data_IF_465386702475
#
_entry.id   IF_465386702475
#
_cell.length_a   1.000
_cell.length_b   1.000
_cell.length_c   1.000
_cell.angle_alpha   90.00
_cell.angle_beta   90.00
_cell.angle_gamma   90.00
#
_symmetry.space_group_name_H-M   'P 1'
#
loop_
_entity.id
_entity.type
_entity.pdbx_description
1 polymer ?
#
# COMPACT_ATOMS: atom_id res chain seq x y z
N UNK A 1 -13.58 -13.34 -68.10
CA UNK A 1 -12.61 -12.82 -68.58
C UNK A 1 -12.48 -12.51 -70.01
N UNK A 2 -13.16 -11.53 -70.81
CA UNK A 2 -13.27 -11.59 -72.15
C UNK A 2 -12.77 -11.00 -73.30
N UNK A 3 -11.77 -11.36 -73.84
CA UNK A 3 -10.76 -10.52 -74.83
C UNK A 3 -11.73 -10.01 -76.12
N UNK A 4 -12.76 -9.83 -76.07
CA UNK A 4 -13.77 -8.90 -77.08
C UNK A 4 -13.31 -7.13 -76.72
N UNK A 5 -13.47 -6.70 -75.69
CA UNK A 5 -13.50 -5.44 -75.10
C UNK A 5 -12.70 -4.35 -75.40
N UNK A 6 -11.14 -5.82 -75.26
CA UNK A 6 -10.18 -4.70 -75.36
C UNK A 6 -10.10 -4.32 -77.13
N UNK A 7 -10.48 -5.15 -78.44
CA UNK A 7 -10.36 -5.04 -79.75
C UNK A 7 -11.46 -3.92 -79.69
N UNK A 8 -12.67 -3.30 -79.35
CA UNK A 8 -13.19 -2.42 -79.61
C UNK A 8 -12.81 -0.80 -79.09
N UNK A 9 -12.18 -0.54 -78.33
CA UNK A 9 -10.84 0.74 -77.84
C UNK A 9 -10.11 0.64 -78.89
N UNK A 10 -10.07 -0.16 -79.38
CA UNK A 10 -8.46 -0.07 -80.39
C UNK A 10 -8.78 0.76 -81.53
N UNK A 11 -10.52 0.08 -82.07
CA UNK A 11 -11.13 0.71 -83.37
C UNK A 11 -11.74 1.87 -83.20
N UNK A 12 -12.21 2.52 -82.03
CA UNK A 12 -12.04 3.76 -81.45
C UNK A 12 -11.37 4.48 -82.17
N UNK A 13 -10.02 4.43 -81.35
CA UNK A 13 -9.00 4.91 -81.66
C UNK A 13 -7.98 5.21 -82.78
N UNK A 14 -8.56 4.35 -83.58
CA UNK A 14 -7.54 4.47 -85.11
C UNK A 14 -8.82 5.19 -86.02
N UNK A 15 -10.03 4.82 -85.84
CA UNK A 15 -11.03 5.47 -86.74
C UNK A 15 -10.79 7.35 -86.07
N UNK A 16 -10.22 7.76 -84.88
CA UNK A 16 -10.01 9.10 -84.64
C UNK A 16 -8.85 9.82 -85.15
N UNK A 17 -8.11 8.76 -85.37
CA UNK A 17 -6.81 9.24 -86.24
C UNK A 17 -6.69 9.45 -87.61
N UNK A 18 -7.46 8.56 -88.01
CA UNK A 18 -7.68 8.37 -89.85
C UNK A 18 -8.50 9.53 -90.24
N UNK A 19 -9.36 10.44 -89.29
CA UNK A 19 -10.76 11.07 -89.90
C UNK A 19 -9.77 12.55 -90.23
N UNK A 20 -8.61 13.13 -89.68
CA UNK A 20 -7.86 14.60 -90.00
C UNK A 20 -7.14 15.00 -91.34
N UNK A 21 -7.74 14.90 -92.63
CA UNK A 21 -7.47 15.71 -93.69
C UNK A 21 -8.76 15.98 -94.43
N UNK A 22 -8.93 17.56 -94.48
CA UNK A 22 -9.64 17.96 -95.67
C UNK A 22 -10.29 19.35 -95.37
N UNK A 23 -9.27 20.55 -95.54
CA UNK A 23 -9.78 21.74 -95.80
C UNK A 23 -10.69 22.27 -96.02
N UNK A 24 -11.70 23.00 -96.24
CA UNK A 24 -11.86 24.49 -96.03
C UNK A 24 -12.69 25.66 -95.95
N UNK A 25 -12.92 27.07 -95.17
CA UNK A 25 -13.53 28.18 -95.44
C UNK A 25 -14.49 28.87 -94.97
N UNK A 26 -14.50 30.09 -94.72
CA UNK A 26 -15.24 31.37 -94.05
C UNK A 26 -15.93 31.44 -92.95
N UNK A 27 -15.24 32.26 -91.82
CA UNK A 27 -16.30 33.25 -91.46
C UNK A 27 -17.45 33.27 -90.52
N UNK A 28 -17.04 32.86 -89.09
CA UNK A 28 -17.54 34.45 -88.08
C UNK A 28 -17.14 33.65 -86.50
N UNK A 29 -16.36 35.08 -86.00
CA UNK A 29 -15.37 35.47 -85.21
C UNK A 29 -16.08 35.40 -83.79
N UNK A 30 -16.31 34.69 -82.72
CA UNK A 30 -17.00 34.33 -81.20
C UNK A 30 -15.92 33.73 -80.54
N UNK A 31 -14.69 33.49 -80.75
CA UNK A 31 -13.75 33.10 -80.00
C UNK A 31 -13.63 32.97 -78.65
N UNK A 32 -14.30 31.74 -77.97
CA UNK A 32 -13.83 30.87 -76.79
C UNK A 32 -13.35 29.86 -76.48
N UNK A 33 -13.01 29.36 -78.02
CA UNK A 33 -12.58 27.97 -77.96
C UNK A 33 -11.56 27.56 -78.62
N UNK A 34 -10.44 28.52 -78.90
CA UNK A 34 -8.95 28.34 -79.64
C UNK A 34 -8.08 28.12 -78.65
N UNK A 35 -7.89 27.06 -77.57
CA UNK A 35 -7.62 26.94 -76.38
C UNK A 35 -7.91 25.33 -76.26
N UNK A 36 -8.17 24.61 -77.24
CA UNK A 36 -8.23 23.40 -77.16
C UNK A 36 -7.93 22.70 -78.16
N UNK A 37 -7.10 22.78 -79.45
CA UNK A 37 -6.70 22.52 -80.39
C UNK A 37 -5.39 22.26 -80.68
N UNK A 38 -4.57 21.88 -79.13
CA UNK A 38 -2.92 21.80 -78.80
C UNK A 38 -3.23 20.44 -78.21
N UNK A 39 -2.65 19.53 -79.17
CA UNK A 39 -2.57 17.88 -78.96
C UNK A 39 -0.96 17.92 -78.42
N UNK A 40 -1.01 18.00 -76.90
CA UNK A 40 -0.31 18.10 -76.05
C UNK A 40 -0.55 17.23 -74.62
N UNK A 41 -0.75 16.06 -74.52
CA UNK A 41 -1.31 15.44 -73.12
C UNK A 41 -2.36 15.69 -72.59
N UNK A 42 -3.44 15.21 -72.69
CA UNK A 42 -4.94 15.14 -71.89
C UNK A 42 -4.29 14.68 -70.74
N UNK A 43 -4.20 15.01 -70.19
CA UNK A 43 -3.55 14.94 -68.31
C UNK A 43 -5.04 14.94 -67.89
N UNK A 44 -5.18 13.76 -67.01
CA UNK A 44 -5.87 13.86 -65.68
C UNK A 44 -6.75 14.81 -65.43
N UNK A 45 -6.59 15.76 -65.47
CA UNK A 45 -6.19 17.31 -64.53
C UNK A 45 -7.16 17.69 -65.56
N UNK A 46 -7.04 18.08 -67.14
CA UNK A 46 -7.87 18.57 -68.19
C UNK A 46 -9.36 17.95 -68.15
N UNK A 47 -8.87 16.81 -68.17
CA UNK A 47 -10.75 16.01 -68.44
C UNK A 47 -11.73 16.67 -67.07
N UNK A 48 -11.11 16.71 -65.94
CA UNK A 48 -11.56 16.95 -65.05
C UNK A 48 -12.15 18.69 -64.80
N UNK A 49 -11.30 19.42 -65.25
CA UNK A 49 -11.69 20.93 -65.74
C UNK A 49 -12.79 21.06 -66.58
N UNK A 50 -13.04 20.22 -68.04
CA UNK A 50 -14.02 20.53 -68.80
C UNK A 50 -15.26 19.73 -68.18
N UNK A 51 -14.89 18.44 -66.95
CA UNK A 51 -16.37 18.03 -66.78
C UNK A 51 -17.14 19.13 -65.75
N UNK A 52 -16.30 19.82 -64.88
CA UNK A 52 -16.56 20.77 -64.03
C UNK A 52 -17.10 21.91 -64.71
N UNK A 53 -16.60 22.05 -66.55
CA UNK A 53 -17.19 23.28 -67.15
C UNK A 53 -18.51 23.19 -67.70
N UNK A 54 -19.00 21.42 -67.71
CA UNK A 54 -20.30 21.30 -68.58
C UNK A 54 -21.24 20.70 -67.73
N UNK A 55 -20.78 20.54 -66.39
CA UNK A 55 -21.75 20.64 -64.81
C UNK A 55 -21.93 22.30 -64.40
N UNK A 56 -21.66 23.28 -65.04
CA UNK A 56 -22.17 24.78 -65.03
C UNK A 56 -22.60 24.81 -65.99
N UNK A 57 -22.49 24.45 -67.37
CA UNK A 57 -22.93 24.35 -68.48
C UNK A 57 -24.88 24.19 -68.21
N UNK A 58 -24.99 22.63 -68.17
CA UNK A 58 -25.91 22.43 -67.83
C UNK A 58 -26.54 22.64 -66.65
N UNK A 59 -26.17 23.00 -65.81
CA UNK A 59 -26.87 23.81 -64.68
C UNK A 59 -27.62 25.02 -65.03
N UNK A 60 -26.38 25.98 -65.60
CA UNK A 60 -27.35 27.22 -65.90
C UNK A 60 -28.67 27.31 -67.10
N UNK A 61 -28.21 25.86 -68.14
CA UNK A 61 -29.09 25.45 -69.16
C UNK A 61 -30.18 24.80 -68.39
N UNK A 62 -30.57 24.59 -67.08
CA UNK A 62 -31.55 22.95 -66.46
C UNK A 62 -32.57 24.55 -65.53
N UNK A 63 -31.31 25.70 -65.15
CA UNK A 63 -31.79 27.13 -63.97
C UNK A 63 -32.49 27.62 -65.25
N UNK A 64 -31.99 28.15 -66.59
CA UNK A 64 -32.80 28.94 -67.59
C UNK A 64 -34.31 27.89 -68.03
N UNK A 65 -34.30 26.85 -68.20
CA UNK A 65 -35.06 26.04 -68.75
C UNK A 65 -36.54 25.80 -67.88
N UNK A 66 -35.90 25.89 -66.46
CA UNK A 66 -37.16 26.38 -65.23
C UNK A 66 -37.39 27.08 -64.93
N UNK A 67 -36.98 28.27 -65.24
CA UNK A 67 -37.03 29.96 -65.53
C UNK A 67 -38.30 30.10 -66.58
N UNK A 68 -37.81 29.58 -67.45
CA UNK A 68 -38.66 29.94 -68.89
C UNK A 68 -40.01 28.97 -69.06
N UNK A 69 -40.08 27.81 -68.45
CA UNK A 69 -41.16 27.06 -68.38
C UNK A 69 -42.38 27.50 -67.18
N UNK A 70 -41.63 28.11 -66.31
CA UNK A 70 -42.12 28.70 -65.23
C UNK A 70 -43.15 30.26 -65.54
N UNK A 71 -41.90 30.65 -66.07
CA UNK A 71 -42.61 32.04 -66.93
C UNK A 71 -43.53 31.56 -67.91
N UNK A 72 -43.60 30.96 -68.46
CA UNK A 72 -44.43 30.37 -69.55
C UNK A 72 -46.01 29.85 -68.89
N UNK A 73 -45.84 29.14 -67.66
CA UNK A 73 -46.59 28.48 -67.00
C UNK A 73 -47.78 29.80 -66.22
N UNK A 74 -46.87 30.60 -65.93
CA UNK A 74 -47.90 32.04 -65.19
C UNK A 74 -48.65 32.94 -66.46
N UNK A 75 -48.08 32.80 -67.28
CA UNK A 75 -48.57 33.47 -68.74
C UNK A 75 -49.44 33.05 -68.76
N UNK A 76 -49.37 31.40 -69.18
CA UNK A 76 -50.69 30.75 -69.25
C UNK A 76 -51.65 31.09 -68.48
N UNK A 77 -51.37 30.95 -67.29
CA UNK A 77 -51.97 31.46 -66.47
C UNK A 77 -52.80 32.33 -66.13
N UNK A 78 -52.32 33.16 -66.32
CA UNK A 78 -53.01 34.47 -66.07
C UNK A 78 -53.45 35.08 -68.00
N UNK A 79 -52.76 34.40 -68.94
CA UNK A 79 -53.65 34.35 -70.58
C UNK A 79 -54.60 33.71 -70.68
N UNK A 80 -54.98 32.58 -69.88
CA UNK A 80 -56.22 31.92 -70.36
C UNK A 80 -56.98 32.43 -69.44
N UNK A 81 -58.13 32.93 -69.99
CA UNK A 81 -59.74 33.39 -69.59
C UNK A 81 -60.16 32.28 -68.61
N UNK A 82 -59.92 31.63 -68.06
CA UNK A 82 -60.36 30.71 -67.26
C UNK A 82 -60.17 30.71 -66.26
N UNK A 83 -60.78 31.46 -65.31
CA UNK A 83 -60.80 31.49 -63.30
C UNK A 83 -60.40 30.51 -63.25
N UNK A 84 -59.43 30.14 -62.51
CA UNK A 84 -59.41 28.76 -61.64
C UNK A 84 -59.99 29.21 -60.53
N UNK A 85 -61.32 28.55 -61.03
CA UNK A 85 -62.45 28.23 -60.12
C UNK A 85 -61.94 26.90 -58.92
N UNK A 86 -61.99 27.27 -57.64
CA UNK A 86 -62.02 26.94 -56.71
C UNK A 86 -63.24 25.88 -56.28
N UNK A 87 -63.84 25.44 -56.45
CA UNK A 87 -64.76 24.42 -55.98
C UNK A 87 -64.77 24.38 -54.67
N UNK A 88 -65.99 25.09 -54.04
CA UNK A 88 -66.18 24.91 -52.59
C UNK A 88 -65.77 24.11 -52.09
N UNK A 89 -66.61 22.56 -52.37
CA UNK A 89 -66.93 21.17 -51.98
C UNK A 89 -65.32 20.63 -51.91
N UNK A 90 -64.24 21.32 -52.73
CA UNK A 90 -62.91 21.29 -52.80
C UNK A 90 -62.14 22.31 -51.73
N UNK A 91 -62.83 22.95 -50.94
CA UNK A 91 -62.32 23.98 -50.07
C UNK A 91 -62.81 23.00 -48.59
N UNK A 92 -63.87 22.64 -49.23
CA UNK A 92 -64.68 22.05 -47.98
C UNK A 92 -63.65 20.57 -47.45
N UNK A 93 -63.24 19.66 -48.95
CA UNK A 93 -62.22 18.83 -48.13
C UNK A 93 -60.92 18.85 -47.81
N UNK A 94 -60.34 19.92 -48.10
CA UNK A 94 -58.87 20.18 -47.87
C UNK A 94 -59.16 21.07 -46.20
N UNK A 95 -60.19 21.63 -46.10
CA UNK A 95 -60.23 22.26 -44.85
C UNK A 95 -60.58 20.97 -43.78
N UNK A 96 -60.99 19.79 -43.97
CA UNK A 96 -61.38 18.68 -43.29
C UNK A 96 -59.94 17.94 -43.00
N UNK A 97 -59.28 17.95 -44.14
CA UNK A 97 -58.27 16.93 -44.57
C UNK A 97 -57.13 18.15 -43.25
N UNK A 98 -56.86 19.13 -43.41
CA UNK A 98 -56.20 20.19 -42.45
C UNK A 98 -56.75 19.95 -40.99
N UNK A 99 -58.12 19.98 -40.71
CA UNK A 99 -58.35 19.77 -39.63
C UNK A 99 -57.66 18.54 -38.89
N UNK A 100 -57.71 17.76 -40.05
CA UNK A 100 -57.35 16.21 -39.28
C UNK A 100 -56.12 15.66 -39.17
N UNK A 101 -55.12 16.51 -40.28
CA UNK A 101 -53.55 16.87 -40.20
C UNK A 101 -53.32 17.69 -38.82
N UNK A 102 -54.34 18.63 -38.56
CA UNK A 102 -53.77 19.67 -37.42
C UNK A 102 -53.62 19.15 -36.23
N UNK A 103 -55.10 18.13 -35.68
CA UNK A 103 -55.06 17.53 -35.12
C UNK A 103 -53.89 15.97 -34.30
N UNK A 104 -53.43 15.46 -35.79
CA UNK A 104 -52.43 14.98 -35.24
C UNK A 104 -51.42 15.43 -35.14
N UNK A 105 -50.93 16.77 -35.59
CA UNK A 105 -49.72 17.44 -35.51
C UNK A 105 -49.53 17.62 -33.79
N UNK A 106 -50.56 18.19 -33.47
CA UNK A 106 -51.14 18.68 -32.29
C UNK A 106 -51.11 17.36 -31.41
N UNK A 107 -51.53 15.85 -31.27
CA UNK A 107 -50.98 15.25 -30.37
C UNK A 107 -49.24 14.24 -30.64
N UNK A 108 -48.42 15.18 -32.18
CA UNK A 108 -47.14 14.56 -32.08
C UNK A 108 -46.56 15.59 -31.11
N UNK A 109 -47.15 17.29 -31.26
CA UNK A 109 -45.93 17.96 -30.34
C UNK A 109 -46.51 17.29 -28.92
N UNK A 110 -47.40 17.47 -28.49
CA UNK A 110 -47.66 17.03 -26.56
C UNK A 110 -46.37 15.85 -26.73
N UNK A 111 -46.90 14.67 -27.42
CA UNK A 111 -46.04 13.72 -27.31
C UNK A 111 -44.14 14.24 -27.40
N UNK A 112 -44.01 14.71 -28.11
CA UNK A 112 -42.64 15.14 -28.64
C UNK A 112 -42.04 16.04 -26.89
N UNK A 113 -43.02 16.92 -26.76
CA UNK A 113 -42.69 17.62 -25.59
C UNK A 113 -43.13 16.85 -24.53
N UNK A 114 -43.91 16.08 -23.77
CA UNK A 114 -43.62 14.97 -23.35
C UNK A 114 -42.32 13.99 -23.28
N UNK A 115 -41.80 13.63 -24.03
CA UNK A 115 -40.30 13.10 -24.25
C UNK A 115 -39.43 13.89 -24.06
N UNK A 116 -39.36 14.93 -24.44
CA UNK A 116 -38.35 16.26 -24.06
C UNK A 116 -38.59 16.23 -22.26
N UNK A 117 -39.41 16.35 -21.79
CA UNK A 117 -39.49 16.50 -20.41
C UNK A 117 -39.04 15.13 -19.47
N UNK A 118 -39.07 14.35 -19.95
CA UNK A 118 -38.66 12.75 -19.66
C UNK A 118 -36.93 12.87 -19.95
N UNK A 119 -36.51 13.24 -21.09
CA UNK A 119 -35.25 13.18 -21.38
C UNK A 119 -34.54 14.01 -20.31
N UNK A 120 -35.30 14.87 -19.45
CA UNK A 120 -34.41 15.95 -19.36
C UNK A 120 -34.61 15.80 -17.81
N UNK A 121 -35.44 14.74 -17.51
CA UNK A 121 -35.46 14.59 -16.26
C UNK A 121 -34.32 13.29 -15.91
N UNK A 122 -34.30 11.94 -16.96
CA UNK A 122 -33.54 10.91 -17.20
C UNK A 122 -32.00 11.60 -17.23
N UNK A 123 -31.10 12.62 -17.72
CA UNK A 123 -30.05 13.41 -18.06
C UNK A 123 -29.91 14.23 -16.73
N UNK A 124 -31.09 14.55 -16.01
CA UNK A 124 -30.80 15.08 -14.29
C UNK A 124 -30.40 13.97 -13.83
N UNK A 125 -31.14 13.15 -13.47
CA UNK A 125 -30.90 11.86 -12.56
C UNK A 125 -29.22 11.16 -12.91
N UNK A 126 -29.25 11.14 -14.49
CA UNK A 126 -27.95 10.50 -15.03
C UNK A 126 -26.81 11.54 -14.48
N UNK A 127 -26.96 12.72 -14.61
CA UNK A 127 -25.80 13.25 -14.48
C UNK A 127 -26.06 13.42 -13.20
N UNK A 128 -26.28 13.65 -11.68
CA UNK A 128 -26.40 13.52 -10.34
C UNK A 128 -25.41 11.60 -10.09
N UNK A 129 -26.48 10.78 -10.48
CA UNK A 129 -25.42 9.25 -10.65
C UNK A 129 -24.55 9.39 -11.27
N UNK A 130 -23.65 9.80 -12.29
CA UNK A 130 -22.22 10.00 -12.48
C UNK A 130 -21.69 10.65 -11.59
N UNK A 131 -21.93 12.08 -11.19
CA UNK A 131 -21.21 13.15 -10.19
C UNK A 131 -20.86 11.70 -8.77
N UNK A 132 -21.98 10.99 -8.39
CA UNK A 132 -22.09 10.18 -6.69
C UNK A 132 -20.41 9.13 -7.41
N UNK A 133 -20.81 8.53 -8.61
CA UNK A 133 -19.67 7.21 -8.60
C UNK A 133 -18.50 8.17 -9.09
N UNK A 134 -17.90 9.14 -9.67
CA UNK A 134 -17.40 9.98 -9.45
C UNK A 134 -16.23 10.33 -8.73
N UNK A 135 -17.09 10.37 -7.44
CA UNK A 135 -17.19 11.03 -5.95
C UNK A 135 -16.46 9.33 -5.66
N UNK A 136 -17.22 8.74 -5.57
CA UNK A 136 -17.23 7.05 -4.92
C UNK A 136 -15.58 6.34 -5.79
N UNK A 137 -15.54 7.24 -6.88
CA UNK A 137 -13.66 6.48 -7.34
C UNK A 137 -12.62 7.30 -6.82
N UNK A 138 -12.95 8.53 -6.51
CA UNK A 138 -11.81 9.06 -6.05
C UNK A 138 -11.43 8.53 -4.37
N UNK A 139 -12.78 8.61 -3.54
CA UNK A 139 -12.39 7.57 -2.68
C UNK A 139 -11.68 6.34 -2.60
N UNK A 140 -12.32 5.60 -3.73
CA UNK A 140 -11.93 4.56 -3.94
C UNK A 140 -9.79 4.26 -4.20
N UNK A 141 -9.93 5.34 -5.07
CA UNK A 141 -8.45 5.53 -5.32
C UNK A 141 -7.87 5.96 -4.17
N UNK A 142 -8.09 7.00 -3.05
CA UNK A 142 -7.71 6.86 -1.39
C UNK A 142 -7.13 6.16 -0.53
N UNK A 143 -8.46 4.75 -1.26
CA UNK A 143 -8.22 3.73 0.26
C UNK A 143 -6.96 3.04 -0.06
N UNK A 144 -6.68 2.48 -1.02
CA UNK A 144 -5.23 1.67 -1.01
C UNK A 144 -4.20 2.40 -0.27
N UNK A 145 -4.20 3.34 -0.85
CA UNK A 145 -2.87 4.68 -0.03
C UNK A 145 -3.01 4.69 1.45
N UNK A 146 -4.07 4.34 1.98
CA UNK A 146 -4.71 4.61 3.33
C UNK A 146 -4.13 3.51 4.43
N UNK A 147 -4.61 2.15 3.28
CA UNK A 147 -4.47 0.99 3.81
C UNK A 147 -2.74 0.80 3.69
N UNK A 148 -2.17 1.06 3.08
CA UNK A 148 -0.73 0.78 2.54
C UNK A 148 0.05 1.55 3.94
N UNK A 149 -0.36 2.99 4.18
CA UNK A 149 -0.08 3.80 5.18
C UNK A 149 -0.71 2.90 6.50
N UNK A 150 -1.75 2.23 7.28
CA UNK A 150 -1.93 1.42 7.88
C UNK A 150 -1.16 0.50 8.38
N UNK A 151 -0.96 -0.53 7.30
CA UNK A 151 -0.09 -1.16 7.45
C UNK A 151 1.08 -1.23 7.76
N UNK A 152 1.88 -0.39 7.25
CA UNK A 152 3.43 0.20 7.55
C UNK A 152 3.26 0.85 9.15
N UNK A 153 2.12 1.29 9.96
CA UNK A 153 2.15 1.78 11.13
C UNK A 153 1.73 0.74 12.12
N UNK A 154 1.11 0.08 11.40
CA UNK A 154 1.16 -1.94 12.25
C UNK A 154 2.50 -2.29 12.03
N UNK A 155 3.08 -2.36 11.11
CA UNK A 155 4.43 -2.78 11.18
C UNK A 155 5.49 -2.24 11.90
N UNK A 156 5.63 -0.36 12.22
CA UNK A 156 5.78 -0.31 13.00
C UNK A 156 5.56 -0.18 14.70
N UNK A 157 4.77 -0.21 14.71
CA UNK A 157 3.95 -0.64 15.90
C UNK A 157 4.38 -1.92 16.90
N UNK A 158 4.46 -3.60 15.87
CA UNK A 158 4.70 -4.50 16.07
C UNK A 158 6.34 -4.46 15.80
N UNK A 159 7.22 -3.77 15.39
CA UNK A 159 8.59 -3.33 15.87
C UNK A 159 8.79 -2.93 16.96
N UNK A 160 8.25 -1.90 17.37
CA UNK A 160 8.55 -0.98 18.45
C UNK A 160 7.81 -1.89 19.60
N UNK A 161 6.85 -2.44 19.28
CA UNK A 161 5.96 -3.09 20.57
C UNK A 161 6.00 -4.15 20.16
N UNK A 162 7.22 -5.14 20.38
CA UNK A 162 7.11 -6.75 19.99
C UNK A 162 6.14 -7.52 21.17
N UNK A 163 4.90 -8.16 20.30
CA UNK A 163 3.90 -8.38 21.01
C UNK A 163 4.80 -9.30 22.10
N UNK A 164 3.43 -9.51 23.59
CA UNK A 164 4.32 -9.91 24.88
C UNK A 164 5.01 -11.35 24.41
N UNK A 165 4.29 -12.06 23.36
CA UNK A 165 4.76 -13.37 22.77
C UNK A 165 6.30 -13.21 22.71
N UNK A 166 7.14 -12.04 22.32
CA UNK A 166 8.63 -11.86 21.86
C UNK A 166 9.18 -11.10 22.87
N UNK A 167 8.83 -10.89 24.15
CA UNK A 167 9.66 -10.68 25.17
C UNK A 167 10.76 -11.70 26.00
N UNK A 168 11.94 -12.21 25.68
CA UNK A 168 12.66 -13.05 26.48
C UNK A 168 12.05 -13.51 27.53
N UNK A 169 11.62 -13.02 28.52
CA UNK A 169 11.06 -13.54 29.96
C UNK A 169 9.58 -14.03 29.71
N UNK A 170 9.58 -15.38 29.70
CA UNK A 170 7.98 -16.06 29.76
C UNK A 170 6.83 -15.45 30.34
N UNK A 171 7.38 -15.16 31.53
CA UNK A 171 6.56 -14.79 32.61
C UNK A 171 5.68 -13.75 32.17
N UNK A 172 6.33 -12.71 31.30
CA UNK A 172 6.02 -11.47 30.74
C UNK A 172 4.66 -11.80 30.26
N UNK A 173 4.45 -13.08 29.55
CA UNK A 173 3.78 -13.45 28.32
C UNK A 173 2.57 -14.50 28.43
N UNK A 174 2.53 -14.28 30.13
CA UNK A 174 1.49 -15.12 30.73
C UNK A 174 0.40 -14.05 30.52
N UNK A 175 -0.97 -15.39 30.40
CA UNK A 175 -2.21 -14.70 30.58
C UNK A 175 -2.43 -13.83 31.86
N UNK A 176 -3.35 -12.99 31.62
CA UNK A 176 -3.77 -12.42 32.98
C UNK A 176 -4.36 -13.37 34.41
N UNK A 177 -4.90 -14.41 34.14
CA UNK A 177 -5.15 -15.20 35.18
C UNK A 177 -3.98 -16.03 35.37
N UNK A 178 -3.00 -16.27 34.42
CA UNK A 178 -1.47 -16.51 35.15
C UNK A 178 -0.83 -16.18 35.79
N UNK A 179 -0.33 -14.83 35.48
CA UNK A 179 0.45 -13.82 36.05
C UNK A 179 -0.62 -13.53 37.63
N UNK A 180 -1.88 -13.88 37.31
CA UNK A 180 -2.29 -13.20 39.42
C UNK A 180 -1.90 -14.66 40.08
N UNK A 181 -1.88 -15.77 39.52
CA UNK A 181 -1.27 -17.06 40.25
C UNK A 181 0.07 -17.12 40.35
N UNK A 182 0.86 -16.68 39.73
CA UNK A 182 2.08 -16.37 39.75
C UNK A 182 2.67 -15.35 41.11
N UNK A 183 1.70 -14.69 40.55
CA UNK A 183 1.74 -13.51 42.27
C UNK A 183 1.52 -13.69 42.85
N UNK A 184 0.56 -14.49 43.44
CA UNK A 184 -0.20 -15.06 45.02
C UNK A 184 1.08 -16.37 45.25
N UNK A 185 1.93 -17.04 44.86
CA UNK A 185 2.63 -17.93 44.83
C UNK A 185 3.52 -17.23 45.26
N UNK A 186 4.59 -16.13 44.32
CA UNK A 186 5.68 -14.96 45.01
C UNK A 186 5.16 -14.60 46.05
N UNK A 187 4.16 -14.31 46.90
CA UNK A 187 3.40 -13.87 47.91
C UNK A 187 3.69 -14.61 49.07
N UNK A 188 3.14 -15.80 48.57
CA UNK A 188 3.16 -17.13 49.51
C UNK A 188 4.78 -17.46 49.83
N UNK A 189 5.65 -17.54 48.82
CA UNK A 189 7.41 -17.94 48.81
C UNK A 189 7.50 -16.42 49.80
N UNK A 190 7.83 -15.34 49.54
CA UNK A 190 8.15 -14.00 50.48
C UNK A 190 7.62 -13.71 51.79
N UNK A 191 6.31 -14.64 52.63
CA UNK A 191 6.33 -14.87 53.70
C UNK A 191 6.40 -15.78 54.29
N UNK A 192 7.33 -16.76 53.66
CA UNK A 192 7.72 -18.34 53.61
C UNK A 192 9.11 -17.59 54.38
N UNK A 193 9.55 -16.86 53.54
CA UNK A 193 11.13 -16.42 53.61
C UNK A 193 10.95 -15.48 54.93
N UNK A 194 10.29 -14.36 54.99
CA UNK A 194 10.21 -13.57 56.28
C UNK A 194 9.78 -14.26 57.35
N UNK A 195 8.98 -15.09 57.73
CA UNK A 195 8.71 -16.16 58.67
C UNK A 195 10.37 -17.40 59.03
N UNK A 196 10.83 -17.70 58.16
CA UNK A 196 12.29 -18.00 57.88
C UNK A 196 13.39 -17.28 59.09
N UNK A 197 13.34 -15.67 58.18
CA UNK A 197 14.47 -14.48 58.42
C UNK A 197 13.84 -14.55 59.88
N UNK A 198 12.91 -14.23 60.41
CA UNK A 198 12.19 -13.80 61.66
C UNK A 198 12.71 -15.11 63.03
N UNK A 199 12.12 -16.50 62.49
CA UNK A 199 12.73 -17.40 63.29
C UNK A 199 14.21 -17.67 62.98
N UNK A 200 15.69 -17.70 62.13
CA UNK A 200 16.95 -17.43 62.45
C UNK A 200 16.94 -16.20 62.97
N UNK A 201 16.39 -15.03 62.99
CA UNK A 201 16.77 -13.88 64.01
C UNK A 201 16.75 -14.05 65.51
N UNK A 202 15.24 -14.76 65.65
CA UNK A 202 14.96 -15.09 67.36
C UNK A 202 15.90 -16.66 67.46
N UNK A 203 16.88 -16.92 66.58
CA UNK A 203 18.28 -17.77 67.50
C UNK A 203 18.90 -17.50 67.03
N UNK A 204 19.14 -16.39 66.09
CA UNK A 204 20.50 -15.46 66.80
C UNK A 204 21.28 -15.13 68.26
N UNK A 205 20.23 -14.33 69.23
CA UNK A 205 20.61 -14.49 70.30
C UNK A 205 20.77 -15.49 71.23
N UNK A 206 20.23 -16.61 71.46
CA UNK A 206 20.51 -18.02 71.76
C UNK A 206 22.07 -18.36 71.37
N UNK A 207 22.06 -18.15 70.12
CA UNK A 207 22.97 -18.65 70.02
C UNK A 207 24.79 -17.76 70.19
N UNK A 208 24.16 -16.98 70.35
CA UNK A 208 25.43 -15.62 70.73
C UNK A 208 25.23 -15.71 72.43
N UNK A 209 24.40 -16.41 72.95
CA UNK A 209 24.68 -16.35 74.62
C UNK A 209 25.13 -18.04 75.15
N UNK A 210 24.91 -18.74 73.60
CA UNK A 210 25.69 -20.20 73.44
C UNK A 210 27.38 -20.23 73.47
N UNK A 211 27.50 -19.01 72.43
CA UNK A 211 28.82 -19.25 72.24
C UNK A 211 29.76 -18.19 73.36
N UNK A 212 28.93 -17.30 74.06
CA UNK A 212 29.26 -16.32 75.17
C UNK A 212 29.49 -17.08 76.39
N UNK A 213 28.63 -18.41 76.65
CA UNK A 213 29.52 -19.54 77.72
C UNK A 213 29.90 -20.15 77.36
N UNK A 214 30.32 -20.89 75.90
CA UNK A 214 31.75 -21.47 75.66
C UNK A 214 32.74 -20.97 75.52
N UNK A 215 32.81 -19.74 75.38
CA UNK A 215 34.03 -18.92 75.71
C UNK A 215 34.59 -18.52 77.01
N UNK A 216 33.70 -18.61 78.13
CA UNK A 216 33.66 -18.08 79.48
C UNK A 216 33.93 -19.74 79.91
N UNK A 217 33.49 -20.57 79.68
CA UNK A 217 34.22 -21.95 80.11
C UNK A 217 36.01 -22.29 79.56
N UNK A 218 36.08 -21.73 78.43
CA UNK A 218 37.58 -21.42 77.50
C UNK A 218 38.25 -20.98 78.24
N UNK A 219 37.83 -19.83 78.68
CA UNK A 219 39.03 -18.59 79.51
C UNK A 219 39.61 -19.62 80.69
N UNK A 220 38.77 -20.13 81.63
CA UNK A 220 39.86 -21.06 82.82
C UNK A 220 40.31 -21.96 82.62
N UNK A 221 39.92 -22.84 81.46
CA UNK A 221 40.47 -23.76 81.29
C UNK A 221 41.72 -23.61 80.42
N UNK A 222 42.14 -22.48 79.26
CA UNK A 222 42.91 -21.63 78.68
C UNK A 222 44.07 -21.35 79.90
N UNK A 223 43.47 -20.38 81.09
CA UNK A 223 44.13 -20.29 82.46
C UNK A 223 44.69 -21.78 82.63
N UNK A 224 44.31 -22.77 83.17
CA UNK A 224 45.30 -24.30 83.56
C UNK A 224 45.86 -24.31 82.83
N UNK A 225 45.58 -24.59 81.26
CA UNK A 225 46.50 -25.10 80.31
C UNK A 225 47.96 -24.22 80.56
N UNK A 226 48.07 -22.47 80.50
CA UNK A 226 48.97 -22.28 80.33
C UNK A 226 49.67 -22.01 82.00
N UNK A 227 48.82 -22.54 83.12
CA UNK A 227 49.63 -22.59 84.06
C UNK A 227 50.21 -24.46 84.11
N UNK A 228 49.65 -25.32 83.96
CA UNK A 228 50.21 -26.60 84.16
C UNK A 228 51.27 -26.55 82.77
N UNK A 229 51.49 -25.88 81.41
CA UNK A 229 52.37 -25.48 80.81
C UNK A 229 53.73 -24.84 81.23
N UNK A 230 53.46 -23.61 82.02
CA UNK A 230 54.27 -23.24 82.77
C UNK A 230 54.91 -23.79 84.12
N UNK A 231 54.13 -24.35 84.65
CA UNK A 231 54.85 -25.78 85.54
C UNK A 231 55.40 -26.43 85.10
N UNK A 232 55.36 -27.13 83.78
CA UNK A 232 55.86 -27.76 82.98
C UNK A 232 56.99 -27.75 82.12
N UNK A 233 57.25 -26.25 82.17
CA UNK A 233 58.49 -25.51 81.33
C UNK A 233 59.29 -25.13 82.77
N UNK A 234 58.89 -24.97 84.11
CA UNK A 234 59.62 -25.01 84.98
C UNK A 234 59.89 -26.01 85.33
N UNK A 235 59.84 -27.44 85.45
CA UNK A 235 59.98 -28.44 85.72
C UNK A 235 61.23 -28.70 84.74
N UNK A 236 60.65 -28.91 83.30
CA UNK A 236 61.60 -28.58 82.13
C UNK A 236 63.24 -27.83 82.79
N UNK A 237 62.83 -26.56 82.98
CA UNK A 237 63.91 -26.13 82.92
C UNK A 237 65.03 -25.99 84.26
N UNK A 238 64.21 -26.75 85.80
CA UNK A 238 64.67 -27.34 86.70
C UNK A 238 65.67 -28.37 86.39
N UNK A 239 64.93 -29.29 85.45
CA UNK A 239 65.53 -30.48 84.47
C UNK A 239 66.68 -30.15 84.30
N UNK A 240 66.80 -29.23 83.25
CA UNK A 240 68.02 -28.99 82.24
C UNK A 240 68.96 -27.76 83.13
N UNK A 241 68.25 -27.05 84.26
CA UNK A 241 69.50 -26.14 85.04
C UNK A 241 69.96 -26.48 86.73
N UNK A 242 68.97 -27.37 86.84
CA UNK A 242 69.20 -27.81 88.49
C UNK A 242 69.50 -29.29 88.93
N UNK A 243 69.29 -30.53 87.50
CA UNK A 243 69.10 -31.73 87.60
C UNK A 243 70.23 -32.61 88.35
N UNK A 244 71.55 -31.98 88.04
CA UNK A 244 72.95 -32.52 88.33
C UNK A 244 73.44 -32.17 89.55
N UNK A 245 73.39 -30.84 89.99
CA UNK A 245 73.98 -29.92 91.30
C UNK A 245 73.21 -30.36 92.83
N UNK A 246 71.92 -30.45 92.85
CA UNK A 246 71.37 -31.06 94.40
C UNK A 246 71.59 -32.36 94.32
N UNK A 247 71.40 -33.17 93.49
CA UNK A 247 72.12 -34.68 93.73
C UNK A 247 73.27 -35.11 93.86
N UNK A 248 74.24 -33.73 93.20
CA UNK A 248 75.36 -34.22 93.66
C UNK A 248 75.99 -33.42 94.65
N UNK A 249 75.18 -32.38 95.66
CA UNK A 249 75.79 -31.98 96.60
C UNK A 249 74.96 -32.79 97.72
N UNK A 250 73.98 -33.74 97.69
CA UNK A 250 73.63 -34.61 98.28
C UNK A 250 74.38 -35.76 98.78
N UNK A 251 75.02 -35.95 96.96
CA UNK A 251 76.29 -37.35 96.92
C UNK A 251 77.41 -36.72 98.20
N UNK A 252 77.87 -35.67 97.86
CA UNK A 252 78.53 -35.21 98.51
C UNK A 252 78.58 -35.16 99.94
N UNK A 253 77.67 -34.52 100.69
CA UNK A 253 77.30 -35.10 101.89
C UNK A 253 77.17 -36.49 102.68
N UNK A 254 76.58 -36.87 101.71
CA UNK A 254 76.43 -38.56 102.13
C UNK A 254 77.86 -39.20 102.15
N UNK A 255 78.78 -38.67 101.05
CA UNK A 255 80.14 -39.40 101.26
C UNK A 255 80.93 -38.32 102.07
N UNK A 256 80.30 -37.23 102.38
CA UNK A 256 81.46 -36.76 103.38
C UNK A 256 80.99 -37.01 104.91
N UNK A 257 79.69 -37.01 104.93
CA UNK A 257 79.11 -37.61 106.33
C UNK A 257 79.63 -39.60 106.06
N UNK A 258 80.02 -40.07 105.58
CA UNK A 258 80.74 -41.25 105.14
C UNK A 258 81.59 -41.54 105.57
N UNK A 259 82.27 -40.44 105.04
CA UNK A 259 84.18 -40.34 106.06
C UNK A 259 84.08 -39.82 107.01
N UNK A 260 83.32 -39.24 107.96
CA UNK A 260 83.06 -38.11 108.79
C UNK A 260 82.97 -39.83 109.92
N UNK A 261 81.90 -40.61 109.46
CA UNK A 261 81.40 -41.87 110.34
C UNK A 261 82.92 -42.83 109.88
N UNK A 262 83.39 -42.49 109.45
CA UNK A 262 84.34 -44.09 108.64
C UNK A 262 85.86 -43.09 109.90
N UNK A 263 86.16 -42.24 109.44
CA UNK A 263 87.22 -41.68 110.42
C UNK A 263 86.76 -41.92 112.02
N UNK A 264 85.38 -41.67 112.75
CA UNK A 264 85.35 -41.82 113.98
C UNK A 264 84.53 -43.14 114.02
N UNK A 265 84.58 -44.19 113.41
CA UNK A 265 84.20 -45.78 113.57
C UNK A 265 85.84 -46.63 113.54
N UNK A 266 86.59 -46.14 112.79
CA UNK A 266 88.09 -46.39 113.11
C UNK A 266 88.63 -47.60 112.75
N UNK A 267 87.66 -48.08 111.19
CA UNK A 267 87.87 -49.66 110.55
C UNK A 267 88.79 -48.96 108.98
N UNK A 268 90.08 -49.76 109.27
CA UNK A 268 90.31 -50.13 108.14
C UNK A 268 90.06 -51.05 107.16
N UNK A 269 89.75 -50.61 106.27
CA UNK A 269 89.57 -51.95 104.37
C UNK A 269 89.72 -50.84 103.95
#
# INVERSE_FOLDING_TARGET
MDPMSNLSIIRLYENIVSSGDTRTDTKRSSDVSADSSNNGFMTPSSLTVDLVHYKELFSKLRFSYLEQVTKEKFLRAITSDIPLFVEPQENSRLEQQLAEEKIALKKQKEEVERLVTELETQGKELARRYEAVQLQKTRLSELPTKISELESQISALQSSHPSPVKNSNPELNLSLPQTLSLLSDRKSEASDLEAQIKALQAQIPQKRRELENAEDELHPLMGQKKTVVGLAKQVRQRREEGGIDETEEQGRWYRASEAVLVEMLGVSS
#
